data_IF_860634807947
#
_entry.id   IF_860634807947
#
_cell.length_a   1.000
_cell.length_b   1.000
_cell.length_c   1.000
_cell.angle_alpha   90.00
_cell.angle_beta   90.00
_cell.angle_gamma   90.00
#
_symmetry.space_group_name_H-M   'P 1'
#
loop_
_entity.id
_entity.type
_entity.pdbx_description
1 polymer ?
#
# COMPACT_ATOMS: atom_id res chain seq x y z
N UNK A 1 16.46 -19.87 -19.50
CA UNK A 1 16.88 -18.26 -18.68
C UNK A 1 18.40 -18.27 -18.70
N UNK A 2 19.04 -16.99 -19.42
CA UNK A 2 20.19 -16.62 -19.43
C UNK A 2 20.77 -15.25 -18.69
N UNK A 3 20.23 -15.24 -17.50
CA UNK A 3 20.85 -14.05 -16.52
C UNK A 3 21.86 -14.43 -16.27
N UNK A 4 23.32 -14.03 -16.61
CA UNK A 4 24.51 -13.93 -15.97
C UNK A 4 24.37 -14.32 -14.47
N UNK A 5 24.83 -15.35 -13.95
CA UNK A 5 24.54 -15.32 -12.24
C UNK A 5 25.47 -14.70 -11.43
N UNK A 6 26.42 -13.89 -12.04
CA UNK A 6 26.97 -12.44 -11.46
C UNK A 6 26.07 -11.04 -11.29
N UNK A 7 24.87 -11.11 -11.90
CA UNK A 7 23.78 -10.20 -11.79
C UNK A 7 22.84 -10.14 -10.76
N UNK A 8 23.10 -9.26 -9.90
CA UNK A 8 21.77 -8.74 -9.22
C UNK A 8 20.48 -8.33 -9.81
N UNK A 9 19.70 -9.06 -9.26
CA UNK A 9 18.00 -8.95 -9.93
C UNK A 9 17.41 -7.97 -8.98
N UNK A 10 16.89 -6.70 -9.18
CA UNK A 10 15.98 -6.00 -8.34
C UNK A 10 14.70 -5.52 -8.95
N UNK A 11 14.06 -5.62 -7.79
CA UNK A 11 12.32 -4.79 -8.33
C UNK A 11 12.44 -3.38 -7.62
N UNK A 12 12.61 -2.99 -8.46
CA UNK A 12 12.81 -1.08 -8.80
C UNK A 12 11.94 -0.74 -8.50
N UNK A 13 10.59 -0.93 -8.50
CA UNK A 13 9.00 -0.13 -8.25
C UNK A 13 8.12 -1.45 -7.80
N UNK A 14 7.40 -1.70 -6.94
CA UNK A 14 5.90 -2.37 -6.80
C UNK A 14 4.98 -1.92 -5.29
N UNK A 15 3.93 -2.10 -5.56
CA UNK A 15 3.19 -1.05 -4.96
C UNK A 15 1.21 -1.41 -5.54
N UNK A 16 0.56 -1.26 -4.44
CA UNK A 16 -0.84 -0.69 -4.72
C UNK A 16 -1.49 -0.14 -4.13
N UNK A 17 -2.73 0.15 -5.02
CA UNK A 17 -2.98 1.51 -4.28
C UNK A 17 -4.09 1.50 -3.60
N UNK A 18 -4.52 2.05 -2.13
CA UNK A 18 -5.33 1.72 -1.85
C UNK A 18 -6.60 2.28 -2.08
N UNK A 19 -6.95 3.58 -3.04
CA UNK A 19 -8.05 4.04 -3.07
C UNK A 19 -7.85 4.56 -4.73
N UNK A 20 -9.04 4.55 -5.81
CA UNK A 20 -9.38 4.95 -6.83
C UNK A 20 -10.66 4.95 -7.08
N UNK A 21 -10.78 6.29 -7.54
CA UNK A 21 -12.28 6.69 -8.55
C UNK A 21 -12.12 6.21 -9.98
N UNK A 22 -11.24 5.64 -10.30
CA UNK A 22 -11.22 5.51 -11.59
C UNK A 22 -10.96 3.25 -11.70
N UNK A 23 -11.60 3.06 -13.20
CA UNK A 23 -11.26 1.69 -12.87
C UNK A 23 -10.02 1.17 -12.84
N UNK A 24 -9.53 0.44 -11.39
CA UNK A 24 -8.07 0.02 -11.31
C UNK A 24 -8.27 -1.02 -11.56
N UNK A 25 -7.01 -1.87 -12.42
CA UNK A 25 -7.00 -3.52 -12.55
C UNK A 25 -7.57 -3.47 -14.14
N UNK A 26 -6.92 -4.80 -14.78
CA UNK A 26 -7.82 -5.25 -15.50
C UNK A 26 -9.48 -5.57 -15.91
N UNK A 27 -9.46 -5.39 -16.68
CA UNK A 27 -11.01 -5.09 -17.31
C UNK A 27 -12.22 -4.39 -16.68
N UNK A 28 -11.49 -3.32 -15.95
CA UNK A 28 -11.92 -2.52 -15.13
C UNK A 28 -12.56 -2.59 -14.03
N UNK A 29 -11.60 -3.27 -13.19
CA UNK A 29 -12.08 -3.89 -11.87
C UNK A 29 -11.74 -2.97 -10.97
N UNK A 30 -13.04 -2.76 -9.72
CA UNK A 30 -12.65 -1.98 -8.37
C UNK A 30 -11.64 -2.74 -7.69
N UNK A 31 -10.48 -2.81 -7.94
CA UNK A 31 -9.44 -3.61 -7.04
C UNK A 31 -8.86 -2.49 -6.34
N UNK A 32 -9.09 -1.23 -6.13
CA UNK A 32 -8.27 -0.20 -5.44
C UNK A 32 -8.79 0.10 -4.10
N UNK A 33 -8.82 -1.15 -2.86
CA UNK A 33 -8.59 -0.65 -1.71
C UNK A 33 -8.03 -0.85 -0.92
N UNK A 34 -7.87 -0.48 0.83
CA UNK A 34 -6.74 -0.66 1.74
C UNK A 34 -6.64 -1.93 2.21
N UNK A 35 -7.42 -2.99 1.86
CA UNK A 35 -7.36 -4.27 2.25
C UNK A 35 -6.64 -4.88 1.19
N UNK A 36 -6.90 -4.94 0.12
CA UNK A 36 -5.88 -5.98 -0.91
C UNK A 36 -4.34 -4.94 -0.81
N UNK A 37 -4.35 -3.64 -0.66
CA UNK A 37 -3.02 -2.76 -0.84
C UNK A 37 -1.91 -4.02 0.79
N UNK A 38 -2.99 -4.06 1.57
CA UNK A 38 -2.25 -4.83 2.66
C UNK A 38 -1.90 -6.65 2.22
N UNK A 39 -3.13 -7.09 1.61
CA UNK A 39 -3.03 -8.47 1.02
C UNK A 39 -1.49 -8.33 0.08
N UNK A 40 -1.75 -7.34 -1.05
CA UNK A 40 -0.44 -7.13 -2.27
C UNK A 40 1.01 -7.04 -1.03
N UNK A 41 0.88 -6.10 -0.34
CA UNK A 41 2.06 -6.06 0.50
C UNK A 41 2.68 -6.99 1.00
N UNK A 42 1.93 -7.61 2.27
CA UNK A 42 2.19 -9.02 2.74
C UNK A 42 2.87 -10.36 1.63
N UNK A 43 2.41 -10.32 0.26
CA UNK A 43 2.46 -11.42 -0.45
C UNK A 43 3.91 -10.79 -0.88
N UNK A 44 4.21 -9.47 -1.62
CA UNK A 44 5.10 -9.57 -2.26
C UNK A 44 6.53 -8.79 -1.29
N UNK A 45 6.35 -8.95 -0.19
CA UNK A 45 7.56 -9.10 1.09
C UNK A 45 7.68 -9.90 1.53
N UNK A 46 7.16 -11.15 2.07
CA UNK A 46 7.41 -12.70 1.57
C UNK A 46 8.17 -13.05 0.49
N UNK A 47 8.20 -12.70 -0.87
CA UNK A 47 8.41 -12.90 -2.46
C UNK A 47 10.17 -12.35 -2.19
N UNK A 48 9.90 -11.49 -1.38
CA UNK A 48 11.27 -10.60 -1.72
C UNK A 48 12.29 -10.91 -0.57
N UNK A 49 11.42 -11.30 0.94
CA UNK A 49 12.31 -12.03 1.43
C UNK A 49 12.76 -13.48 1.32
N UNK A 50 12.11 -14.70 0.87
CA UNK A 50 12.37 -15.79 0.77
C UNK A 50 13.44 -15.85 -0.36
N UNK A 51 13.16 -14.91 -1.44
CA UNK A 51 13.62 -14.74 -2.61
C UNK A 51 15.14 -13.89 -2.90
N UNK A 52 15.47 -13.64 -1.53
CA UNK A 52 16.35 -12.58 -0.76
C UNK A 52 16.50 -11.24 -2.10
N UNK A 53 15.50 -11.12 -2.89
CA UNK A 53 15.39 -9.82 -3.65
C UNK A 53 15.81 -8.53 -2.68
N UNK A 54 16.17 -7.49 -3.07
CA UNK A 54 16.21 -6.07 -2.89
C UNK A 54 14.61 -5.38 -3.73
N UNK A 55 13.87 -4.72 -3.17
CA UNK A 55 12.47 -5.00 -3.58
C UNK A 55 12.48 -3.36 -3.05
N UNK A 56 11.64 -2.18 -3.87
CA UNK A 56 11.36 -0.85 -3.52
C UNK A 56 9.87 -1.06 -3.76
N UNK A 57 9.14 -1.17 -2.46
CA UNK A 57 7.82 -0.58 -2.23
C UNK A 57 7.69 1.36 -2.56
N UNK A 58 6.71 1.09 -3.46
CA UNK A 58 6.32 2.05 -3.74
C UNK A 58 4.68 2.85 -3.04
N UNK A 59 4.28 3.07 -2.15
CA UNK A 59 5.69 4.27 -2.04
C UNK A 59 5.20 4.66 -0.57
N UNK A 60 5.76 5.14 0.32
CA UNK A 60 6.00 5.29 1.61
C UNK A 60 4.17 5.96 2.14
N UNK A 61 4.68 6.84 1.66
CA UNK A 61 3.04 8.49 2.09
C UNK A 61 2.37 7.99 0.53
N UNK A 62 0.83 8.33 0.82
CA UNK A 62 -0.21 9.24 -0.19
C UNK A 62 0.63 10.31 -0.78
N UNK A 63 0.27 10.33 -1.93
CA UNK A 63 1.30 11.50 -3.00
C UNK A 63 -0.25 12.43 -3.69
N UNK A 64 -0.38 12.95 -3.01
CA UNK A 64 -2.04 13.84 -3.60
C UNK A 64 -1.64 15.07 -4.70
N UNK A 65 -0.52 15.19 -5.18
CA UNK A 65 0.44 15.85 -6.06
C UNK A 65 0.50 15.23 -7.42
N UNK A 66 0.71 13.29 -7.39
CA UNK A 66 0.90 12.88 -8.90
C UNK A 66 -0.29 12.96 -10.16
N UNK A 67 -1.55 12.91 -9.36
CA UNK A 67 -2.57 13.31 -10.03
C UNK A 67 -3.07 14.34 -9.63
N UNK A 68 -2.71 15.61 -9.50
CA UNK A 68 -3.25 16.85 -9.29
C UNK A 68 -4.82 17.25 -10.09
N UNK A 69 -5.01 16.70 -11.21
CA UNK A 69 -6.45 16.41 -11.85
C UNK A 69 -7.21 16.05 -11.03
N UNK A 70 -6.95 14.74 -11.14
CA UNK A 70 -8.03 13.99 -9.88
C UNK A 70 -7.54 13.40 -8.73
N UNK A 71 -8.13 13.88 -7.67
CA UNK A 71 -7.68 13.86 -6.43
C UNK A 71 -7.81 12.49 -5.51
N UNK A 72 -8.63 11.92 -6.57
CA UNK A 72 -9.60 10.41 -6.50
C UNK A 72 -8.68 9.54 -7.36
N UNK A 73 -7.75 9.58 -8.05
CA UNK A 73 -7.05 9.01 -9.00
C UNK A 73 -5.80 7.89 -7.83
N UNK A 74 -6.11 6.49 -8.82
CA UNK A 74 -5.21 5.61 -8.08
C UNK A 74 -3.68 6.08 -7.65
N UNK A 75 -3.02 6.87 -8.77
CA UNK A 75 -1.84 7.68 -8.37
C UNK A 75 -1.32 8.26 -7.41
N UNK A 76 -2.56 8.82 -6.41
CA UNK A 76 -2.40 9.49 -5.22
C UNK A 76 -2.10 8.48 -3.66
N UNK A 77 -2.81 7.58 -4.14
CA UNK A 77 -2.96 6.60 -3.00
C UNK A 77 -2.33 5.39 -2.88
N UNK A 78 -0.80 5.46 -3.20
CA UNK A 78 0.02 3.83 -2.99
C UNK A 78 0.77 4.07 -1.93
N UNK A 79 0.68 4.73 -0.68
CA UNK A 79 1.23 4.71 0.03
C UNK A 79 0.88 3.96 1.37
N UNK A 80 1.60 3.67 2.38
CA UNK A 80 1.99 2.76 3.21
C UNK A 80 1.11 3.57 4.34
N UNK A 81 0.90 4.75 4.34
CA UNK A 81 0.85 5.58 5.48
C UNK A 81 0.06 7.01 4.08
N UNK A 82 -1.27 7.65 5.35
CA UNK A 82 -1.97 8.65 4.71
C UNK A 82 -0.85 9.62 4.39
N UNK A 83 -1.54 10.76 3.69
CA UNK A 83 -0.28 12.00 3.77
C UNK A 83 -0.92 12.73 5.38
N UNK A 84 -1.27 12.61 6.00
CA UNK A 84 -1.10 12.74 7.19
C UNK A 84 -0.38 12.11 8.52
N UNK A 85 -0.04 10.59 8.11
CA UNK A 85 0.85 9.67 8.64
C UNK A 85 0.55 8.52 9.63
N UNK A 86 -1.52 8.90 8.83
CA UNK A 86 -2.05 7.41 9.41
C UNK A 86 -1.64 6.10 8.64
N UNK A 87 -0.97 4.95 9.60
CA UNK A 87 -0.72 3.71 8.91
C UNK A 87 -1.90 2.83 8.97
N UNK A 88 -1.46 2.42 7.65
CA UNK A 88 -2.79 1.80 6.62
C UNK A 88 -2.66 0.14 7.45
N UNK A 89 -3.57 -0.32 6.79
CA UNK A 89 -3.91 -1.52 7.28
C UNK A 89 -2.41 -2.66 7.30
N UNK A 90 -1.75 -3.02 6.30
CA UNK A 90 -0.59 -3.58 6.59
C UNK A 90 0.80 -3.08 7.58
N UNK A 91 0.87 -1.92 8.41
CA UNK A 91 1.18 -1.64 9.07
C UNK A 91 0.38 -1.47 10.53
N UNK A 92 -0.74 -1.82 11.11
CA UNK A 92 -1.54 -2.00 11.88
C UNK A 92 -0.74 -2.82 12.89
N UNK A 93 -0.22 -4.16 13.19
CA UNK A 93 0.83 -4.46 13.69
C UNK A 93 1.74 -3.63 14.03
N UNK A 94 2.57 -2.98 13.37
CA UNK A 94 3.88 -2.38 13.64
C UNK A 94 3.47 -0.93 14.58
N UNK A 95 2.07 -0.77 14.53
CA UNK A 95 1.65 0.92 15.59
C UNK A 95 1.31 0.13 16.73
N UNK A 96 0.77 -1.07 16.87
CA UNK A 96 0.59 -1.99 18.13
C UNK A 96 2.01 -2.29 18.97
N UNK A 97 2.71 -3.12 18.17
CA UNK A 97 4.59 -3.38 18.53
C UNK A 97 4.91 -1.79 19.13
N UNK A 98 4.49 -0.84 18.76
CA UNK A 98 4.98 0.37 19.01
C UNK A 98 6.68 0.88 18.30
N UNK A 99 6.28 0.42 17.16
CA UNK A 99 7.58 0.50 15.82
C UNK A 99 7.35 2.10 15.87
N UNK A 100 6.47 2.82 15.84
CA UNK A 100 6.30 4.22 15.29
C UNK A 100 6.02 5.04 16.65
N UNK A 101 6.53 4.46 18.00
CA UNK A 101 6.33 5.19 19.15
C UNK A 101 7.05 6.43 19.04
N UNK A 102 6.37 7.72 19.38
CA UNK A 102 7.17 8.97 19.33
C UNK A 102 7.56 9.17 18.03
N UNK A 103 7.21 8.87 16.80
CA UNK A 103 7.28 9.35 15.18
C UNK A 103 6.10 10.13 15.14
N UNK A 104 6.36 11.53 14.62
CA UNK A 104 5.12 12.13 14.11
C UNK A 104 5.17 12.39 12.59
N UNK A 105 4.12 13.11 11.97
CA UNK A 105 3.97 13.13 10.79
C UNK A 105 3.31 14.65 10.93
N UNK A 106 4.25 15.69 10.98
CA UNK A 106 3.91 17.00 11.39
C UNK A 106 3.92 17.08 12.75
N UNK A 107 2.91 17.47 12.94
CA UNK A 107 2.61 17.49 14.56
C UNK A 107 1.56 16.31 15.07
N UNK A 108 1.20 15.69 13.95
CA UNK A 108 0.33 13.95 14.23
C UNK A 108 1.05 12.80 14.50
N UNK A 109 0.65 12.28 15.49
CA UNK A 109 1.74 10.75 15.81
C UNK A 109 0.74 9.77 15.01
N UNK A 110 1.75 8.78 14.83
CA UNK A 110 1.36 7.68 13.77
C UNK A 110 0.36 6.70 14.64
N UNK A 111 -0.63 6.71 14.09
CA UNK A 111 -2.04 6.17 14.15
C UNK A 111 -2.71 4.88 12.98
N UNK A 112 -3.81 4.50 13.43
CA UNK A 112 -4.23 3.64 12.76
C UNK A 112 -5.39 4.15 11.87
N UNK A 113 -5.34 3.67 10.35
CA UNK A 113 -6.36 4.08 9.80
C UNK A 113 -7.67 3.44 10.27
N UNK A 114 -8.86 3.59 9.98
CA UNK A 114 -10.17 2.97 10.65
C UNK A 114 -9.75 3.02 11.72
N UNK A 115 -9.13 3.29 13.02
CA UNK A 115 -8.73 3.63 14.03
C UNK A 115 -8.77 1.64 15.03
N UNK A 116 -8.08 1.18 13.68
CA UNK A 116 -7.69 -0.38 13.94
C UNK A 116 -9.01 -1.26 13.86
N UNK A 117 -10.22 -0.90 13.55
CA UNK A 117 -11.30 -1.37 13.29
C UNK A 117 -11.31 -2.50 12.30
N UNK A 118 -11.28 -3.81 11.71
CA UNK A 118 -11.12 -4.51 10.88
C UNK A 118 -12.59 -4.32 9.63
N UNK A 119 -13.26 -4.88 10.80
CA UNK A 119 -14.80 -4.38 10.40
C UNK A 119 -15.23 -3.46 9.58
N UNK A 120 -14.90 -1.99 9.95
CA UNK A 120 -14.96 -1.11 9.15
C UNK A 120 -14.05 -1.02 7.79
N UNK A 121 -12.70 -1.94 7.80
CA UNK A 121 -11.96 -1.76 6.40
C UNK A 121 -12.69 -2.66 6.02
N UNK A 122 -12.82 -3.65 6.16
CA UNK A 122 -13.72 -5.01 5.39
C UNK A 122 -14.79 -4.30 4.34
N UNK A 123 -15.48 -3.38 5.24
CA UNK A 123 -16.66 -2.62 4.53
C UNK A 123 -16.48 -1.73 3.70
N UNK A 124 -14.79 -1.22 3.43
CA UNK A 124 -14.49 -0.07 2.87
C UNK A 124 -14.08 -1.17 1.44
N UNK A 125 -13.93 -1.89 1.64
CA UNK A 125 -13.58 -2.94 0.37
C UNK A 125 -14.13 -3.07 -1.05
N UNK A 126 -13.67 -3.14 -2.34
CA UNK A 126 -14.55 -3.10 -2.84
C UNK A 126 -14.12 -4.42 -3.57
N UNK A 127 -15.53 -5.12 -3.96
CA UNK A 127 -15.66 -6.50 -4.64
C UNK A 127 -15.82 -6.21 -6.21
N UNK A 128 -14.60 -7.21 -6.60
CA UNK A 128 -14.25 -7.09 -8.02
C UNK A 128 -15.61 -7.59 -9.15
N UNK A 129 -16.13 -6.96 -10.02
CA UNK A 129 -17.54 -7.69 -10.37
C UNK A 129 -17.31 -9.19 -11.04
N UNK A 130 -18.65 -10.21 -10.54
CA UNK A 130 -17.96 -11.58 -10.57
C UNK A 130 -18.32 -11.53 -12.17
N UNK A 131 -17.27 -12.12 -13.16
CA UNK A 131 -17.52 -12.12 -14.92
C UNK A 131 -18.56 -13.66 -15.08
#
# INVERSE_FOLDING_TARGET
DKIDSSKEVHIGETGWSSFSSDLYGYGGTEAADEYKLGLYYNVISDICFSKSLTCFYFSAFDEPWKDSKNENGSENHFGLFTVEGKAKYPLWDNVDKGIFKNLTRGNNPITKTFNGDFEALLKSSEIPPVK
#
